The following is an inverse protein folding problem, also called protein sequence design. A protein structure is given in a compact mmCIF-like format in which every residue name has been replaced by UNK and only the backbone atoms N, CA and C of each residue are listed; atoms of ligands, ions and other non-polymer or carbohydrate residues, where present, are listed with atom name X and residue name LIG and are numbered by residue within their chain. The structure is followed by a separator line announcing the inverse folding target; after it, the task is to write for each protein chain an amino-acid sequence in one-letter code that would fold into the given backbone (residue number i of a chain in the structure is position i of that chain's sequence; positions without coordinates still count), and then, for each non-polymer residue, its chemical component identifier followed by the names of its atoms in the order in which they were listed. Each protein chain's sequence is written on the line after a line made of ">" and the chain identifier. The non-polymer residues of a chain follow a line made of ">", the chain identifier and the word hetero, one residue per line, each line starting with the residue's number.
data_IF_031159279255
#
_entry.id   IF_031159279255
#
_cell.length_a   1.000
_cell.length_b   1.000
_cell.length_c   1.000
_cell.angle_alpha   90.00
_cell.angle_beta   90.00
_cell.angle_gamma   90.00
#
_symmetry.space_group_name_H-M   'P 1'
#
loop_
_entity.id
_entity.type
_entity.pdbx_description
1 polymer ?
#
# COMPACT_ATOMS: atom_id res chain seq x y z
N UNK A 1 0.62 62.19 -15.06
CA UNK A 1 -0.53 60.57 -15.69
C UNK A 1 0.34 59.66 -14.67
N UNK A 2 0.26 59.24 -13.34
CA UNK A 2 1.01 58.02 -13.00
C UNK A 2 0.03 56.93 -13.07
N UNK A 3 0.86 56.04 -13.48
CA UNK A 3 0.19 54.81 -13.68
C UNK A 3 0.22 53.79 -12.43
N UNK A 4 -0.33 53.78 -11.46
CA UNK A 4 -0.52 52.58 -10.16
C UNK A 4 -0.58 51.18 -10.87
N UNK A 5 0.29 50.38 -10.55
CA UNK A 5 0.86 48.85 -10.69
C UNK A 5 -0.04 48.42 -9.62
N UNK A 6 -1.02 47.12 -10.39
CA UNK A 6 -1.73 46.27 -9.05
C UNK A 6 -0.42 45.29 -9.13
N UNK A 7 -0.16 45.26 -7.58
CA UNK A 7 0.40 44.02 -6.93
C UNK A 7 -0.39 42.67 -7.20
N UNK A 8 -0.34 41.50 -8.27
CA UNK A 8 -1.08 40.38 -7.91
C UNK A 8 -0.56 39.45 -6.86
N UNK A 9 -0.90 39.43 -6.08
CA UNK A 9 -0.48 38.33 -4.77
C UNK A 9 -1.19 37.25 -5.14
N UNK A 10 0.09 35.95 -6.04
CA UNK A 10 -0.29 34.62 -6.34
C UNK A 10 0.20 34.15 -4.32
N UNK A 11 -1.19 33.45 -4.35
CA UNK A 11 -1.68 32.75 -3.58
C UNK A 11 -0.96 30.90 -3.66
N UNK A 12 0.05 30.95 -3.05
CA UNK A 12 0.71 29.40 -3.30
C UNK A 12 -0.31 28.59 -2.33
N UNK A 13 -1.31 28.19 -2.90
CA UNK A 13 -1.96 26.74 -1.85
C UNK A 13 -0.84 25.30 -1.97
N UNK A 14 -0.47 25.23 -1.13
CA UNK A 14 0.22 24.06 -0.96
C UNK A 14 -0.60 22.66 -0.81
N UNK A 15 -0.99 22.09 -1.75
CA UNK A 15 -1.84 20.79 -1.17
C UNK A 15 -0.41 19.56 -0.38
N UNK A 16 -0.78 19.41 1.52
CA UNK A 16 -0.52 18.56 1.48
C UNK A 16 -1.25 17.40 0.96
N UNK A 17 -0.66 16.49 0.31
CA UNK A 17 -0.90 15.46 0.00
C UNK A 17 -0.56 14.30 1.34
N UNK A 18 -1.83 14.25 2.27
CA UNK A 18 -1.19 13.47 3.62
C UNK A 18 -1.26 11.85 2.56
N UNK A 19 0.23 11.64 3.22
CA UNK A 19 0.91 10.15 2.89
C UNK A 19 -0.26 9.16 3.79
N UNK A 20 -1.23 8.56 3.23
CA UNK A 20 -2.28 7.46 3.76
C UNK A 20 -0.55 6.88 3.87
N UNK A 21 -0.39 6.02 5.01
CA UNK A 21 0.25 5.10 5.88
C UNK A 21 -0.13 3.87 4.81
N UNK A 22 0.02 3.52 3.65
CA UNK A 22 -0.34 2.27 3.19
C UNK A 22 -0.29 1.02 3.99
N UNK A 23 -0.79 0.33 4.95
CA UNK A 23 -0.51 -0.86 5.59
C UNK A 23 -0.51 -1.76 4.31
N UNK A 24 0.39 -2.63 4.32
CA UNK A 24 0.67 -3.42 3.23
C UNK A 24 -0.41 -4.30 3.19
N UNK A 25 -1.35 -4.79 2.29
CA UNK A 25 -2.33 -5.89 2.65
C UNK A 25 -1.43 -6.54 1.15
N UNK A 26 -2.32 -8.05 1.01
CA UNK A 26 -2.13 -8.86 -0.17
C UNK A 26 -2.92 -8.23 -1.57
N UNK A 27 -3.90 -8.01 -1.30
CA UNK A 27 -4.90 -6.64 -1.91
C UNK A 27 -3.68 -5.76 -2.54
N UNK A 28 -3.26 -4.41 -1.77
CA UNK A 28 -2.61 -3.44 -2.22
C UNK A 28 -1.49 -4.29 -3.24
N UNK A 29 -0.63 -5.40 -3.00
CA UNK A 29 0.68 -5.60 -3.43
C UNK A 29 0.15 -6.09 -4.72
N UNK A 30 -0.89 -6.88 -4.61
CA UNK A 30 -1.52 -7.18 -5.97
C UNK A 30 -1.76 -6.19 -7.35
N UNK A 31 -2.46 -5.02 -6.51
CA UNK A 31 -2.60 -4.13 -7.16
C UNK A 31 -1.62 -3.44 -7.64
N UNK A 32 -0.55 -3.38 -7.04
CA UNK A 32 1.17 -2.81 -7.04
C UNK A 32 1.69 -3.69 -8.20
N UNK A 33 1.10 -4.65 -8.70
CA UNK A 33 1.51 -5.57 -9.54
C UNK A 33 2.91 -6.91 -9.11
N UNK A 34 2.48 -6.66 -8.39
CA UNK A 34 3.40 -8.11 -7.51
C UNK A 34 2.45 -9.06 -7.68
N UNK A 35 3.09 -10.58 -7.39
CA UNK A 35 2.18 -12.01 -8.30
C UNK A 35 2.58 -13.11 -6.70
N UNK A 36 1.77 -13.61 -6.88
CA UNK A 36 2.36 -14.88 -5.84
C UNK A 36 2.61 -15.52 -6.25
N UNK A 37 4.06 -15.87 -5.43
CA UNK A 37 5.41 -16.45 -5.75
C UNK A 37 5.17 -17.76 -5.22
N UNK A 38 4.23 -18.36 -3.92
CA UNK A 38 4.27 -19.25 -3.08
C UNK A 38 3.44 -18.82 -1.72
N UNK A 39 3.00 -20.39 -1.51
CA UNK A 39 2.28 -20.02 -0.21
C UNK A 39 3.11 -20.41 0.97
N UNK A 40 2.90 -20.52 2.33
CA UNK A 40 3.63 -20.94 3.37
C UNK A 40 2.58 -21.37 4.69
N UNK A 41 2.10 -22.82 4.54
CA UNK A 41 1.32 -22.98 5.61
C UNK A 41 2.49 -23.01 7.40
N UNK A 42 1.68 -22.06 8.26
CA UNK A 42 1.96 -21.51 9.54
C UNK A 42 1.39 -22.21 10.89
N UNK A 43 1.54 -22.42 11.91
CA UNK A 43 0.75 -22.30 12.87
C UNK A 43 -0.19 -20.75 13.07
N UNK A 44 0.53 -19.93 12.41
CA UNK A 44 -0.20 -18.66 13.04
C UNK A 44 -1.21 -18.20 11.52
N UNK A 45 -0.76 -18.81 10.80
CA UNK A 45 -2.09 -18.70 9.72
C UNK A 45 -1.39 -18.87 8.43
N UNK A 46 -1.94 -19.49 7.02
CA UNK A 46 -1.03 -18.87 5.90
C UNK A 46 -0.85 -18.07 5.38
N UNK A 47 1.20 -18.26 5.45
CA UNK A 47 1.80 -16.80 4.75
C UNK A 47 1.62 -16.80 3.01
N UNK A 48 1.49 -16.26 2.05
CA UNK A 48 1.84 -16.05 1.02
C UNK A 48 2.77 -14.77 0.61
N UNK A 49 3.45 -15.32 -0.16
CA UNK A 49 4.87 -14.88 -0.68
C UNK A 49 4.12 -14.17 -2.13
N UNK A 50 4.45 -12.70 -2.07
CA UNK A 50 4.54 -11.47 -3.00
C UNK A 50 5.48 -11.32 -3.66
N UNK A 51 5.69 -11.51 -4.82
CA UNK A 51 6.86 -11.20 -5.41
C UNK A 51 6.89 -9.77 -6.75
N UNK A 52 7.81 -9.07 -6.44
CA UNK A 52 7.89 -7.97 -8.16
C UNK A 52 9.59 -7.87 -7.91
N UNK A 53 9.64 -8.41 -9.29
CA UNK A 53 11.36 -8.25 -9.81
C UNK A 53 12.27 -8.72 -8.10
N UNK A 54 13.10 -8.14 -7.90
CA UNK A 54 13.65 -8.48 -6.92
C UNK A 54 13.25 -8.49 -5.67
N UNK A 55 12.03 -7.65 -5.38
CA UNK A 55 11.35 -7.18 -3.83
C UNK A 55 10.48 -9.07 -3.85
N UNK A 56 10.66 -9.30 -2.69
CA UNK A 56 10.17 -10.57 -2.07
C UNK A 56 9.00 -9.89 -0.76
N UNK A 57 7.88 -10.28 -0.19
CA UNK A 57 7.31 -9.97 0.62
C UNK A 57 5.99 -10.84 0.96
N UNK A 58 6.23 -11.45 2.47
CA UNK A 58 5.71 -12.63 2.38
C UNK A 58 4.57 -11.89 3.91
N UNK A 59 3.32 -11.85 3.52
CA UNK A 59 1.43 -11.82 3.57
C UNK A 59 1.46 -12.92 4.61
N UNK A 60 0.76 -12.36 6.23
CA UNK A 60 0.22 -13.53 6.63
C UNK A 60 -1.14 -13.14 6.87
N UNK A 61 -2.29 -13.98 5.94
CA UNK A 61 -3.91 -14.22 6.14
C UNK A 61 -4.37 -14.99 6.91
N UNK A 62 -5.49 -14.07 7.01
CA UNK A 62 -6.63 -15.49 8.15
C UNK A 62 -8.08 -15.51 7.23
N UNK A 63 -8.46 -16.66 7.03
CA UNK A 63 -9.72 -16.77 6.91
C UNK A 63 -10.28 -16.90 7.71
N UNK A 64 -11.44 -16.34 7.65
CA UNK A 64 -13.12 -16.92 8.70
C UNK A 64 -14.18 -17.22 8.59
N UNK A 65 -15.11 -17.86 8.58
CA UNK A 65 -15.86 -19.01 8.32
C UNK A 65 -17.10 -18.09 7.64
N UNK A 66 -17.07 -16.78 7.88
CA UNK A 66 -17.78 -16.10 7.44
C UNK A 66 -17.25 -14.88 6.74
N UNK A 67 -16.24 -15.06 5.88
CA UNK A 67 -15.46 -14.14 4.87
C UNK A 67 -15.67 -14.68 3.78
N UNK A 68 -15.77 -13.66 2.66
CA UNK A 68 -16.23 -13.59 0.72
C UNK A 68 -14.37 -12.94 0.89
N UNK A 69 -13.92 -12.82 1.63
CA UNK A 69 -12.42 -12.38 1.33
C UNK A 69 -11.21 -13.12 2.49
N UNK A 70 -10.05 -13.00 1.84
CA UNK A 70 -8.64 -13.43 3.00
C UNK A 70 -8.54 -12.05 3.23
N UNK A 71 -8.57 -12.22 4.69
CA UNK A 71 -8.09 -11.00 5.43
C UNK A 71 -6.49 -10.78 5.88
N UNK A 72 -5.78 -9.91 5.40
CA UNK A 72 -4.12 -9.72 5.59
C UNK A 72 -4.04 -9.67 7.26
N UNK A 73 -3.72 -10.09 7.74
CA UNK A 73 -2.97 -10.18 9.49
C UNK A 73 -1.79 -9.34 9.44
N UNK A 74 -1.02 -9.59 8.42
CA UNK A 74 -0.06 -8.48 8.53
C UNK A 74 0.91 -8.96 7.04
N UNK A 75 1.69 -7.96 7.06
CA UNK A 75 2.91 -8.19 5.58
C UNK A 75 4.24 -7.88 6.01
N UNK A 76 5.18 -8.51 5.52
CA UNK A 76 6.73 -8.33 5.69
C UNK A 76 7.62 -8.16 4.26
N UNK A 77 8.57 -7.20 4.46
CA UNK A 77 9.28 -7.81 2.94
C UNK A 77 10.30 -8.79 3.53
N UNK A 78 10.55 -9.98 2.95
CA UNK A 78 11.89 -10.53 3.13
C UNK A 78 13.11 -10.17 2.66
N UNK A 79 13.52 -9.83 3.34
CA UNK A 79 15.73 -10.09 3.50
C UNK A 79 16.18 -11.04 3.19
#
# INVERSE_FOLDING_TARGET
>A
MSRITLFAASVILALQTSAVAQTMSVQSLLAQGYTIAGILPSPAGPGIFLQKETNLVVCFVTETPTSTEVATRYCKPVR
#
